data_IF_067182757683
#
_entry.id   IF_067182757683
#
_cell.length_a   1.000
_cell.length_b   1.000
_cell.length_c   1.000
_cell.angle_alpha   90.00
_cell.angle_beta   90.00
_cell.angle_gamma   90.00
#
_symmetry.space_group_name_H-M   'P 1'
#
loop_
_entity.id
_entity.type
_entity.pdbx_description
1 polymer ?
#
# COMPACT_ATOMS: atom_id res chain seq x y z
N UNK A 1 -12.72 8.96 2.54
CA UNK A 1 -13.26 7.52 1.98
C UNK A 1 -13.40 8.09 0.67
N UNK A 2 -12.59 7.40 -0.22
CA UNK A 2 -12.60 7.17 -1.79
C UNK A 2 -13.79 5.64 -1.52
N UNK A 3 -14.67 6.16 -1.77
CA UNK A 3 -15.80 5.11 -1.82
C UNK A 3 -16.09 4.77 -3.76
N UNK A 4 -15.58 4.12 -4.30
CA UNK A 4 -15.45 4.16 -5.76
C UNK A 4 -16.58 3.35 -6.09
N UNK A 5 -17.28 2.11 -5.17
CA UNK A 5 -19.27 1.56 -5.64
C UNK A 5 -19.03 2.00 -4.11
N UNK A 6 -20.83 2.02 -4.11
CA UNK A 6 -21.59 1.84 -2.74
C UNK A 6 -21.48 0.02 -2.60
N UNK A 7 -21.27 -0.51 -2.97
CA UNK A 7 -20.84 -2.14 -2.66
C UNK A 7 -19.67 -2.09 -2.84
N UNK A 8 -18.78 -1.51 -2.47
CA UNK A 8 -17.19 -2.03 -2.53
C UNK A 8 -17.20 -1.71 -1.13
N UNK A 9 -15.96 -2.57 -0.24
CA UNK A 9 -16.09 -2.63 1.24
C UNK A 9 -14.68 -1.42 1.22
N UNK A 10 -15.06 -1.18 2.22
CA UNK A 10 -14.08 0.31 2.37
C UNK A 10 -12.69 0.04 2.40
N UNK A 11 -12.04 0.87 2.05
CA UNK A 11 -10.14 0.27 1.90
C UNK A 11 -9.93 0.82 3.34
N UNK A 12 -9.23 -0.64 3.56
CA UNK A 12 -9.13 -0.80 5.29
C UNK A 12 -8.02 -0.44 6.13
N UNK A 13 -6.92 0.48 5.11
CA UNK A 13 -6.59 1.34 5.84
C UNK A 13 -6.82 2.47 6.45
N UNK A 14 -8.08 3.23 5.54
CA UNK A 14 -8.44 3.95 6.10
C UNK A 14 -9.42 3.87 7.46
N UNK A 15 -10.30 2.96 7.50
CA UNK A 15 -11.03 2.56 8.81
C UNK A 15 -10.35 2.33 10.00
N UNK A 16 -8.97 1.37 9.53
CA UNK A 16 -7.90 1.14 10.84
C UNK A 16 -7.21 3.07 11.44
N UNK A 17 -7.24 3.57 9.62
CA UNK A 17 -6.40 4.72 10.33
C UNK A 17 -7.08 5.54 11.02
N UNK A 18 -8.27 5.76 10.88
CA UNK A 18 -9.60 6.72 12.03
C UNK A 18 -9.67 5.83 13.18
N UNK A 19 -9.62 4.61 13.55
CA UNK A 19 -9.70 3.74 14.62
C UNK A 19 -8.25 4.47 15.32
N UNK A 20 -7.07 4.47 14.61
CA UNK A 20 -5.79 4.48 15.07
C UNK A 20 -5.87 5.64 15.66
N UNK A 21 -6.52 6.71 15.64
CA UNK A 21 -6.90 8.24 15.99
C UNK A 21 -7.84 8.96 16.55
N UNK A 22 -8.92 7.42 16.60
CA UNK A 22 -10.08 8.02 17.93
C UNK A 22 -9.69 7.52 19.22
N UNK A 23 -9.10 8.82 19.87
CA UNK A 23 -8.99 7.98 21.59
C UNK A 23 -9.86 9.11 22.71
N UNK A 24 -10.57 8.05 23.46
CA UNK A 24 -11.41 8.93 24.08
C UNK A 24 -10.75 10.07 25.24
N UNK A 25 -10.68 10.97 25.18
CA UNK A 25 -10.58 12.26 26.03
C UNK A 25 -9.14 13.27 25.30
N UNK A 26 -8.80 12.58 24.12
CA UNK A 26 -7.24 13.16 23.41
C UNK A 26 -7.39 13.60 22.05
N UNK A 27 -8.77 12.43 20.64
CA UNK A 27 -8.63 13.21 20.00
C UNK A 27 -10.25 12.16 19.09
N UNK A 28 -10.98 13.01 18.29
CA UNK A 28 -12.01 12.91 17.39
C UNK A 28 -12.05 12.43 15.97
N UNK A 29 -12.18 11.95 15.22
CA UNK A 29 -11.79 11.98 13.95
C UNK A 29 -12.76 12.28 13.36
N UNK A 30 -13.42 13.36 12.49
CA UNK A 30 -14.84 13.18 11.81
C UNK A 30 -14.35 12.71 10.90
N UNK A 31 -14.49 11.98 9.57
CA UNK A 31 -14.75 11.32 8.51
C UNK A 31 -15.77 10.90 7.95
N UNK A 32 -16.93 11.90 7.63
CA UNK A 32 -18.36 11.92 6.89
C UNK A 32 -18.13 11.20 5.73
N UNK A 33 -19.09 10.29 5.70
CA UNK A 33 -19.37 9.38 4.35
C UNK A 33 -19.65 10.21 3.55
N UNK A 34 -19.13 10.19 2.24
CA UNK A 34 -19.16 11.09 1.07
C UNK A 34 -18.55 10.66 -0.47
N UNK A 35 -19.58 10.71 -1.60
CA UNK A 35 -19.54 9.95 -2.47
C UNK A 35 -18.13 11.27 -3.43
N UNK A 36 -18.17 12.70 -2.51
CA UNK A 36 -16.81 13.54 -3.30
C UNK A 36 -16.16 13.82 -1.95
N UNK A 37 -14.85 13.59 -2.12
CA UNK A 37 -14.67 13.52 -0.03
C UNK A 37 -13.81 15.29 -0.21
N UNK A 38 -13.82 16.25 -1.25
CA UNK A 38 -14.06 17.14 -0.88
C UNK A 38 -14.96 17.79 -0.25
N UNK A 39 -16.08 17.15 -1.26
CA UNK A 39 -17.52 18.25 -0.53
C UNK A 39 -18.15 17.89 0.65
N UNK A 40 -17.42 16.39 1.52
CA UNK A 40 -17.42 16.30 2.85
C UNK A 40 -17.08 16.96 3.97
N UNK A 41 -15.95 17.98 3.44
CA UNK A 41 -15.35 19.26 4.58
C UNK A 41 -15.58 20.04 3.90
N UNK A 42 -16.02 20.69 3.10
CA UNK A 42 -16.71 22.43 2.98
C UNK A 42 -16.94 22.43 4.31
N UNK A 43 -18.47 22.51 4.66
CA UNK A 43 -18.46 22.98 5.73
C UNK A 43 -17.43 23.50 7.20
N UNK A 44 -16.98 24.67 7.56
CA UNK A 44 -16.34 24.92 8.65
C UNK A 44 -16.41 24.01 9.86
N UNK A 45 -17.99 24.00 10.15
CA UNK A 45 -18.52 23.43 10.94
C UNK A 45 -17.49 21.40 11.35
N UNK A 46 -16.90 21.48 10.40
CA UNK A 46 -16.24 19.84 9.80
C UNK A 46 -15.34 19.70 9.92
N UNK A 47 -14.80 21.43 10.52
CA UNK A 47 -13.14 21.57 9.82
C UNK A 47 -12.47 21.15 11.63
N UNK A 48 -11.52 19.87 11.96
CA UNK A 48 -10.79 19.99 13.25
C UNK A 48 -9.87 20.97 13.32
N UNK A 49 -9.05 20.88 13.98
CA UNK A 49 -7.32 21.63 14.36
C UNK A 49 -6.77 21.10 13.09
N UNK A 50 -6.50 19.37 12.49
CA UNK A 50 -6.17 19.01 11.69
C UNK A 50 -6.79 18.51 10.79
N UNK A 51 -6.41 18.43 9.47
CA UNK A 51 -6.61 17.93 8.20
C UNK A 51 -5.86 16.59 7.90
N UNK A 52 -6.14 15.83 7.59
CA UNK A 52 -5.23 14.76 6.98
C UNK A 52 -5.83 14.22 5.34
N UNK A 53 -4.72 14.08 4.59
CA UNK A 53 -4.84 14.30 2.87
C UNK A 53 -4.64 12.58 2.45
N UNK A 54 -5.03 12.11 2.34
CA UNK A 54 -4.21 10.41 1.65
C UNK A 54 -4.39 10.87 -0.02
N UNK A 55 -3.99 10.20 -0.90
CA UNK A 55 -3.90 10.23 -2.08
C UNK A 55 -4.30 11.96 -2.50
N UNK A 56 -3.90 12.95 -2.52
CA UNK A 56 -4.55 14.25 -2.98
C UNK A 56 -3.88 14.07 -4.17
N UNK A 57 -3.11 13.88 -4.62
CA UNK A 57 -2.61 13.93 -6.03
C UNK A 57 -3.84 13.02 -6.72
N UNK A 58 -4.22 11.97 -6.82
CA UNK A 58 -5.41 11.56 -7.37
C UNK A 58 -6.93 12.20 -7.52
N UNK A 59 -6.98 13.55 -7.16
CA UNK A 59 -7.91 14.13 -7.27
C UNK A 59 -8.44 14.54 -8.71
N UNK A 60 -7.50 14.73 -9.68
CA UNK A 60 -7.99 14.91 -11.22
C UNK A 60 -8.60 13.53 -11.71
N UNK A 61 -8.67 12.42 -11.30
CA UNK A 61 -8.94 10.87 -11.54
C UNK A 61 -10.30 10.85 -11.56
N UNK A 62 -11.05 12.02 -10.16
CA UNK A 62 -12.55 11.76 -10.55
C UNK A 62 -13.16 12.67 -11.27
N UNK A 63 -14.88 11.99 -11.25
CA UNK A 63 -15.73 12.80 -11.65
C UNK A 63 -15.60 14.23 -11.96
N UNK A 64 -15.03 15.04 -12.99
CA UNK A 64 -14.74 16.59 -13.12
C UNK A 64 -13.55 16.88 -12.17
N UNK A 65 -12.54 16.10 -12.49
CA UNK A 65 -11.53 16.58 -11.83
C UNK A 65 -10.40 17.54 -11.41
N UNK A 66 -10.45 17.96 -13.03
CA UNK A 66 -9.64 19.58 -12.81
C UNK A 66 -10.81 20.63 -11.71
N UNK A 67 -12.00 20.54 -12.25
CA UNK A 67 -12.69 21.43 -11.47
C UNK A 67 -12.55 21.29 -9.45
N UNK A 68 -12.05 19.60 -9.31
CA UNK A 68 -12.17 19.31 -8.05
C UNK A 68 -10.67 19.46 -7.36
N UNK A 69 -9.90 19.86 -8.53
CA UNK A 69 -8.51 19.79 -8.29
C UNK A 69 -8.02 21.51 -8.03
N UNK A 70 -8.85 22.33 -8.63
CA UNK A 70 -9.22 23.92 -7.93
C UNK A 70 -9.93 24.15 -6.74
N UNK A 71 -11.04 23.57 -6.84
CA UNK A 71 -11.39 23.60 -5.21
C UNK A 71 -10.90 23.31 -4.27
N UNK A 72 -10.00 22.18 -4.71
CA UNK A 72 -9.02 21.55 -3.34
C UNK A 72 -7.70 22.25 -2.90
N UNK A 73 -7.31 23.67 -4.24
CA UNK A 73 -6.18 24.14 -3.77
C UNK A 73 -6.78 25.56 -3.41
N UNK A 74 -8.08 25.73 -3.57
CA UNK A 74 -8.42 26.98 -2.74
C UNK A 74 -8.74 26.58 -1.55
N UNK A 75 -9.26 25.31 -1.42
CA UNK A 75 -10.18 24.75 -0.05
C UNK A 75 -8.42 24.87 0.87
N UNK A 76 -7.46 24.25 -0.02
CA UNK A 76 -5.88 23.87 1.46
C UNK A 76 -5.68 25.56 1.77
N UNK A 77 -5.64 26.12 0.91
CA UNK A 77 -5.11 27.64 0.84
C UNK A 77 -6.73 28.60 2.09
N UNK A 78 -7.58 28.35 2.06
CA UNK A 78 -8.41 28.44 3.05
C UNK A 78 -8.09 27.64 4.95
N UNK A 79 -7.94 26.72 4.82
CA UNK A 79 -7.13 26.63 5.45
C UNK A 79 -6.46 26.54 6.33
N UNK A 80 -5.57 27.21 5.33
CA UNK A 80 -3.75 27.29 6.12
C UNK A 80 -4.43 28.91 6.42
N UNK A 81 -5.10 29.49 5.54
CA UNK A 81 -5.65 31.13 6.74
C UNK A 81 -6.25 30.78 7.81
N UNK A 82 -7.21 30.30 7.54
CA UNK A 82 -8.02 29.72 9.05
C UNK A 82 -6.83 28.78 10.25
N UNK A 83 -5.71 29.07 9.56
CA UNK A 83 -4.56 28.48 10.96
C UNK A 83 -4.46 27.13 10.90
N UNK A 84 -5.20 26.08 10.10
CA UNK A 84 -5.52 25.02 10.20
C UNK A 84 -4.15 23.91 10.03
N UNK A 85 -4.17 22.75 10.96
CA UNK A 85 -2.95 22.08 10.42
C UNK A 85 -3.09 21.33 9.10
N UNK A 86 -2.12 21.15 8.29
CA UNK A 86 -2.44 19.91 7.62
C UNK A 86 -1.15 19.17 7.52
N UNK A 87 -2.00 17.32 7.16
CA UNK A 87 -1.11 16.37 7.14
C UNK A 87 -0.94 16.20 5.99
N UNK A 88 0.12 15.49 4.71
CA UNK A 88 -0.04 14.60 3.67
C UNK A 88 0.75 13.00 3.55
N UNK A 89 -0.06 12.15 3.36
CA UNK A 89 0.56 11.21 3.38
C UNK A 89 0.87 10.55 2.02
N UNK A 90 2.44 10.58 1.77
CA UNK A 90 2.68 9.96 0.67
C UNK A 90 2.78 8.73 0.48
N UNK A 91 1.72 8.09 -0.09
CA UNK A 91 1.84 6.65 -0.63
C UNK A 91 2.18 6.66 -2.02
N UNK A 92 2.41 6.91 -3.26
CA UNK A 92 3.07 6.95 -4.12
C UNK A 92 4.26 7.89 -4.74
N UNK A 93 4.98 7.24 -5.41
CA UNK A 93 6.29 7.78 -5.82
C UNK A 93 5.96 8.70 -7.39
N UNK A 94 5.15 8.14 -7.90
CA UNK A 94 4.25 8.82 -8.84
C UNK A 94 2.77 8.65 -8.93
N UNK A 95 1.28 9.38 -9.87
CA UNK A 95 0.45 9.03 -9.55
C UNK A 95 0.16 7.93 -10.64
N UNK A 96 -0.73 6.69 -10.11
CA UNK A 96 -0.85 5.45 -11.13
C UNK A 96 -1.66 5.56 -11.90
N UNK A 97 -2.15 6.41 -12.51
CA UNK A 97 -2.94 6.81 -13.72
C UNK A 97 -2.17 7.78 -14.37
N UNK A 98 -1.84 7.69 -15.66
CA UNK A 98 -1.32 8.60 -16.92
C UNK A 98 -2.11 10.01 -17.20
N UNK A 99 -3.13 9.80 -17.16
CA UNK A 99 -4.46 11.01 -17.47
C UNK A 99 -3.82 12.39 -16.30
N UNK A 100 -4.11 13.17 -16.42
CA UNK A 100 -3.53 14.85 -16.08
C UNK A 100 -2.29 14.15 -14.94
N UNK A 101 -1.09 13.95 -16.22
CA UNK A 101 0.13 13.96 -15.23
C UNK A 101 0.88 15.14 -14.86
N UNK A 102 0.27 16.63 -15.40
CA UNK A 102 0.77 17.70 -15.17
C UNK A 102 0.30 18.38 -14.06
N UNK A 103 -1.49 18.27 -13.86
CA UNK A 103 -1.67 18.38 -12.92
C UNK A 103 -1.63 18.08 -11.41
N UNK A 104 -1.04 16.88 -11.68
CA UNK A 104 -0.88 15.55 -10.56
C UNK A 104 0.42 16.38 -10.31
N UNK A 105 1.01 16.35 -10.57
CA UNK A 105 2.50 16.58 -10.56
C UNK A 105 2.19 18.39 -9.28
N UNK A 106 1.49 19.03 -10.22
CA UNK A 106 1.45 20.43 -9.89
C UNK A 106 0.78 20.22 -8.66
N UNK A 107 -0.24 19.40 -8.22
CA UNK A 107 -0.86 19.16 -6.54
C UNK A 107 -0.14 18.28 -5.43
N UNK A 108 0.95 17.46 -6.33
CA UNK A 108 1.73 17.27 -5.55
C UNK A 108 2.86 17.80 -4.96
N UNK A 109 3.21 18.98 -5.59
CA UNK A 109 4.08 20.04 -5.35
C UNK A 109 3.65 21.23 -4.59
N UNK A 110 2.37 21.42 -4.78
CA UNK A 110 1.15 22.32 -3.99
C UNK A 110 0.88 21.97 -2.32
N UNK A 111 0.72 20.70 -2.02
CA UNK A 111 0.48 19.84 -0.88
C UNK A 111 1.79 19.98 -0.05
N UNK A 112 3.03 19.22 -0.77
CA UNK A 112 3.90 19.42 0.03
C UNK A 112 4.78 20.82 0.56
N UNK A 113 4.48 21.49 -0.49
CA UNK A 113 4.42 23.18 0.24
C UNK A 113 3.75 23.54 1.53
N UNK A 114 2.44 23.39 1.07
CA UNK A 114 1.43 23.55 2.12
C UNK A 114 1.13 22.84 3.69
N UNK A 115 1.56 21.65 3.61
CA UNK A 115 1.70 20.56 4.47
C UNK A 115 2.48 21.04 5.87
N UNK A 116 1.78 20.57 6.70
CA UNK A 116 2.93 20.67 8.13
C UNK A 116 3.45 19.96 8.76
N UNK A 117 2.75 18.73 8.22
CA UNK A 117 3.83 17.51 8.37
C UNK A 117 3.34 16.81 7.05
N UNK A 118 4.52 15.93 6.68
CA UNK A 118 4.62 15.00 5.63
C UNK A 118 4.46 13.29 6.23
N UNK A 119 4.08 12.43 6.09
CA UNK A 119 4.36 11.17 6.27
C UNK A 119 4.16 10.27 5.44
N UNK A 120 5.61 9.33 5.11
CA UNK A 120 5.63 8.37 4.45
C UNK A 120 5.79 6.95 4.94
N UNK A 121 5.67 5.53 3.81
CA UNK A 121 5.78 4.57 4.48
C UNK A 121 6.85 3.70 4.02
N UNK A 122 8.05 4.38 3.62
CA UNK A 122 8.87 3.95 2.90
C UNK A 122 10.06 5.13 3.43
N UNK A 123 11.48 4.61 3.27
CA UNK A 123 12.62 5.79 3.88
C UNK A 123 12.81 5.78 2.42
N UNK A 124 12.78 5.70 1.18
CA UNK A 124 12.81 6.33 -0.06
C UNK A 124 11.91 7.41 -0.49
N UNK A 125 10.72 7.48 0.51
CA UNK A 125 9.44 8.10 0.18
C UNK A 125 10.54 9.94 1.09
N UNK A 126 11.58 9.98 1.93
CA UNK A 126 12.28 10.90 2.57
C UNK A 126 13.30 11.44 1.86
N UNK A 127 13.62 10.31 0.54
CA UNK A 127 14.70 10.97 -0.38
C UNK A 127 14.19 11.75 -1.95
N UNK A 128 12.42 11.47 -1.99
CA UNK A 128 11.95 12.12 -2.92
C UNK A 128 11.36 13.80 -2.35
N UNK A 129 11.14 13.69 -0.79
CA UNK A 129 10.87 15.11 -0.70
C UNK A 129 12.01 16.03 -0.77
N UNK A 130 13.47 15.26 -0.16
CA UNK A 130 14.25 16.15 0.00
C UNK A 130 14.87 16.61 -1.88
N UNK A 131 14.71 15.70 -2.41
CA UNK A 131 15.13 16.04 -3.96
C UNK A 131 13.98 16.82 -4.57
N UNK A 132 12.82 16.64 -4.21
CA UNK A 132 12.01 17.14 -5.48
C UNK A 132 10.56 18.52 -5.16
N UNK A 133 11.04 18.03 -3.53
CA UNK A 133 10.25 19.32 -2.73
C UNK A 133 11.22 19.94 -1.77
N UNK A 134 12.94 20.49 -1.61
CA UNK A 134 13.69 20.63 -1.03
C UNK A 134 12.99 21.63 0.41
N UNK A 135 12.49 22.54 -0.10
CA UNK A 135 11.69 23.46 1.39
C UNK A 135 10.99 22.34 2.43
N UNK A 136 10.49 21.32 1.66
CA UNK A 136 9.58 20.22 2.80
C UNK A 136 10.36 19.09 3.08
N UNK A 137 11.35 19.43 3.62
CA UNK A 137 12.56 18.42 3.98
C UNK A 137 12.47 17.96 5.06
N UNK A 138 12.28 19.53 5.95
CA UNK A 138 12.09 19.15 7.61
C UNK A 138 10.71 18.97 8.03
N UNK A 139 10.01 18.58 7.43
CA UNK A 139 8.30 18.16 7.62
C UNK A 139 8.06 16.72 7.04
N UNK A 140 9.09 15.75 6.64
CA UNK A 140 8.76 14.73 6.23
C UNK A 140 9.40 13.57 7.66
N UNK A 141 8.14 12.73 7.79
CA UNK A 141 8.49 11.28 8.59
C UNK A 141 8.12 10.45 8.13
N UNK A 142 9.02 9.22 8.32
CA UNK A 142 8.81 7.60 8.26
C UNK A 142 8.02 7.13 9.41
N UNK A 143 7.16 6.43 8.63
CA UNK A 143 6.56 5.58 9.71
C UNK A 143 6.26 4.36 8.68
N UNK A 144 6.57 3.02 9.07
CA UNK A 144 6.14 1.59 8.97
C UNK A 144 4.61 1.95 8.62
N UNK A 145 4.30 1.07 7.28
CA UNK A 145 3.06 0.88 6.97
C UNK A 145 2.20 0.36 7.99
N UNK A 146 0.99 0.40 8.55
CA UNK A 146 1.16 -0.10 10.22
C UNK A 146 -0.12 -1.38 8.95
N UNK A 147 0.16 -2.53 9.90
CA UNK A 147 -1.64 -3.87 9.57
C UNK A 147 -1.35 -4.07 10.83
N UNK A 148 -2.81 -5.22 10.88
CA UNK A 148 -3.53 -6.17 12.43
C UNK A 148 -2.23 -7.55 12.31
N UNK A 149 -1.80 -7.94 13.18
CA UNK A 149 -1.42 -9.25 13.56
C UNK A 149 -2.56 -10.55 12.98
N UNK A 150 -1.99 -11.21 11.67
CA UNK A 150 -2.44 -12.23 12.02
C UNK A 150 -2.21 -13.77 11.87
N UNK A 151 -0.79 -13.41 12.73
CA UNK A 151 0.28 -14.49 12.88
C UNK A 151 -0.71 -15.83 13.43
N UNK A 152 0.10 -16.90 12.65
CA UNK A 152 -0.78 -18.62 12.82
C UNK A 152 0.07 -19.18 14.53
N UNK A 153 -0.62 -19.55 14.47
CA UNK A 153 0.03 -20.10 16.17
C UNK A 153 0.90 -20.96 16.15
N UNK A 154 1.46 -21.47 14.90
CA UNK A 154 2.49 -22.57 14.39
C UNK A 154 2.63 -22.48 13.01
N UNK A 155 4.01 -22.43 12.46
CA UNK A 155 3.97 -22.29 11.00
C UNK A 155 3.52 -23.81 10.36
N UNK A 156 3.18 -23.69 9.03
CA UNK A 156 2.51 -24.96 8.18
C UNK A 156 3.99 -25.51 8.25
N UNK A 157 3.27 -27.08 7.99
CA UNK A 157 4.69 -27.87 7.80
C UNK A 157 5.03 -27.52 6.22
N UNK A 158 6.29 -28.54 6.05
CA UNK A 158 6.75 -28.26 4.63
C UNK A 158 5.72 -29.28 3.75
N UNK A 159 5.26 -30.20 4.16
CA UNK A 159 4.45 -31.26 3.25
C UNK A 159 2.80 -30.37 3.16
N UNK A 160 2.90 -30.01 3.86
CA UNK A 160 1.58 -28.79 3.30
C UNK A 160 1.81 -28.00 2.03
N UNK A 161 2.75 -27.32 1.50
CA UNK A 161 3.14 -26.45 0.57
C UNK A 161 2.30 -27.09 -0.63
N UNK A 162 1.28 -26.59 -1.53
CA UNK A 162 0.96 -26.11 -2.64
C UNK A 162 1.67 -25.68 -3.55
N UNK A 163 2.03 -24.39 -3.57
CA UNK A 163 2.07 -23.40 -4.57
C UNK A 163 3.71 -23.33 -3.80
N UNK A 164 4.61 -22.44 -5.05
CA UNK A 164 5.71 -22.03 -4.95
C UNK A 164 5.79 -20.92 -4.12
N UNK A 165 4.70 -19.67 -5.06
CA UNK A 165 4.46 -18.99 -5.32
C UNK A 165 2.48 -18.06 -5.19
N UNK A 166 2.68 -17.61 -4.68
CA UNK A 166 0.99 -17.00 -3.84
C UNK A 166 1.01 -15.66 -4.69
N UNK A 167 0.17 -15.00 -5.65
CA UNK A 167 0.23 -13.60 -5.76
C UNK A 167 -1.42 -13.44 -5.55
N UNK A 168 -1.53 -12.02 -4.30
CA UNK A 168 -3.05 -12.00 -4.21
C UNK A 168 -3.02 -10.50 -4.00
N UNK A 169 -4.70 -10.19 -4.13
CA UNK A 169 -4.92 -8.59 -3.89
C UNK A 169 -5.83 -8.35 -5.56
N UNK A 170 -5.89 -7.33 -5.68
CA UNK A 170 -6.62 -6.62 -6.90
C UNK A 170 -6.27 -6.70 -7.97
N UNK A 171 -6.79 -8.05 -9.21
CA UNK A 171 -5.96 -8.58 -10.04
C UNK A 171 -6.08 -6.78 -11.07
N UNK A 172 -4.80 -6.45 -11.55
CA UNK A 172 -4.75 -5.12 -12.28
C UNK A 172 -3.37 -4.75 -13.26
N UNK A 173 -3.55 -4.12 -13.99
CA UNK A 173 -2.35 -4.04 -14.95
C UNK A 173 -1.24 -3.42 -14.37
N UNK A 174 -1.32 -2.79 -13.46
CA UNK A 174 -0.29 -1.77 -13.18
C UNK A 174 0.85 -2.68 -11.64
N UNK A 175 -0.05 -3.99 -11.56
CA UNK A 175 0.40 -5.16 -10.37
C UNK A 175 1.59 -6.07 -10.92
N UNK A 176 1.75 -5.64 -12.50
CA UNK A 176 3.14 -6.43 -13.05
C UNK A 176 2.47 -8.12 -13.08
N UNK A 177 1.00 -8.29 -12.94
CA UNK A 177 1.09 -9.77 -12.74
C UNK A 177 0.81 -10.02 -14.33
N UNK A 178 0.68 -9.44 -15.69
CA UNK A 178 0.86 -10.03 -17.05
C UNK A 178 2.00 -10.02 -17.19
N UNK A 179 2.66 -8.78 -16.76
CA UNK A 179 4.14 -9.15 -17.48
C UNK A 179 4.53 -10.38 -16.42
N UNK A 180 4.61 -10.87 -15.50
CA UNK A 180 5.76 -12.41 -14.86
C UNK A 180 4.06 -12.94 -15.34
N UNK A 181 3.25 -13.66 -16.10
CA UNK A 181 2.34 -14.54 -16.84
C UNK A 181 3.19 -14.51 -17.67
N UNK A 182 3.57 -13.49 -18.93
CA UNK A 182 4.70 -13.02 -20.00
C UNK A 182 5.77 -14.05 -19.68
N UNK A 183 6.15 -13.45 -19.00
CA UNK A 183 7.73 -13.89 -18.34
C UNK A 183 7.84 -15.42 -18.47
N UNK A 184 7.24 -15.76 -17.72
CA UNK A 184 6.65 -17.43 -17.17
C UNK A 184 6.53 -18.31 -18.57
N UNK A 185 5.70 -17.67 -19.64
CA UNK A 185 5.45 -17.95 -20.77
C UNK A 185 6.79 -18.29 -22.00
N UNK A 186 7.36 -17.54 -22.08
CA UNK A 186 8.47 -17.69 -22.41
C UNK A 186 9.52 -17.85 -21.74
N UNK A 187 9.66 -18.29 -21.14
CA UNK A 187 10.66 -19.17 -19.71
C UNK A 187 9.91 -20.34 -19.57
N UNK A 188 9.75 -21.13 -20.59
CA UNK A 188 9.39 -22.39 -20.40
C UNK A 188 9.90 -24.02 -19.49
N UNK A 189 11.45 -23.14 -18.91
CA UNK A 189 12.23 -24.21 -18.20
C UNK A 189 11.86 -23.71 -16.89
N UNK A 190 11.15 -22.50 -16.36
CA UNK A 190 10.68 -22.44 -15.19
C UNK A 190 9.26 -22.93 -14.69
N UNK A 191 9.20 -23.46 -14.14
CA UNK A 191 7.49 -24.14 -13.74
C UNK A 191 7.72 -24.31 -12.02
N UNK A 192 7.62 -22.78 -11.54
CA UNK A 192 6.68 -22.82 -9.97
C UNK A 192 5.41 -22.83 -10.43
N UNK A 193 4.76 -23.63 -9.15
CA UNK A 193 3.84 -23.74 -9.09
C UNK A 193 3.43 -22.36 -8.39
N UNK A 194 2.13 -21.72 -9.21
CA UNK A 194 1.76 -20.37 -8.93
C UNK A 194 0.26 -20.41 -8.62
N UNK A 195 -0.32 -19.83 -7.81
CA UNK A 195 -1.90 -19.59 -7.53
C UNK A 195 -1.62 -18.15 -7.24
N UNK A 196 -2.71 -17.71 -8.40
CA UNK A 196 -2.83 -16.10 -8.10
C UNK A 196 -4.33 -15.65 -7.87
N UNK A 197 -4.58 -15.07 -6.50
CA UNK A 197 -5.91 -14.86 -6.08
C UNK A 197 -6.43 -13.97 -5.88
N UNK A 198 -7.75 -13.06 -6.21
CA UNK A 198 -8.00 -11.78 -6.27
C UNK A 198 -9.01 -11.25 -7.43
N UNK A 199 -10.02 -10.39 -6.91
CA UNK A 199 -11.18 -9.78 -7.60
C UNK A 199 -9.87 -9.17 -9.07
N UNK A 200 -10.26 -9.16 -10.29
CA UNK A 200 -9.83 -8.94 -11.43
C UNK A 200 -10.88 -7.41 -11.61
N UNK A 201 -9.95 -6.56 -12.03
CA UNK A 201 -10.10 -4.96 -12.56
C UNK A 201 -11.08 -4.95 -13.64
N UNK A 202 -11.38 -6.44 -14.79
CA UNK A 202 -12.07 -6.11 -15.75
C UNK A 202 -12.18 -7.54 -15.97
N UNK A 203 -13.26 -8.20 -16.87
CA UNK A 203 -13.55 -8.99 -17.43
C UNK A 203 -12.87 -9.33 -18.57
N UNK A 204 -12.09 -8.55 -19.29
CA UNK A 204 -11.52 -8.60 -20.88
C UNK A 204 -9.65 -9.08 -20.03
N UNK A 205 -9.08 -7.97 -18.89
CA UNK A 205 -8.05 -8.58 -18.19
C UNK A 205 -7.80 -10.05 -17.94
N UNK A 206 -9.00 -10.31 -17.03
CA UNK A 206 -8.78 -11.98 -16.92
C UNK A 206 -8.96 -12.98 -17.93
N UNK A 207 -9.66 -12.94 -18.62
CA UNK A 207 -9.70 -13.69 -20.02
C UNK A 207 -8.51 -13.31 -20.69
N UNK A 208 -7.68 -12.49 -21.21
CA UNK A 208 -6.48 -12.27 -21.10
C UNK A 208 -5.26 -12.98 -20.54
N UNK A 209 -5.36 -12.83 -19.55
CA UNK A 209 -4.73 -13.78 -18.54
C UNK A 209 -4.87 -15.07 -18.55
N UNK A 210 -5.58 -15.16 -18.44
CA UNK A 210 -6.14 -16.54 -18.69
C UNK A 210 -5.65 -17.49 -19.94
N UNK A 211 -5.83 -17.13 -21.22
CA UNK A 211 -5.37 -17.12 -22.43
C UNK A 211 -4.09 -17.41 -22.91
N UNK A 212 -3.42 -16.89 -21.91
CA UNK A 212 -1.84 -16.67 -21.85
C UNK A 212 -1.09 -17.73 -20.69
N UNK A 213 -1.92 -17.65 -19.57
CA UNK A 213 -1.52 -18.34 -18.39
C UNK A 213 -0.82 -19.83 -18.84
N UNK A 214 0.75 -20.20 -18.41
CA UNK A 214 0.82 -21.57 -18.17
C UNK A 214 -0.15 -23.01 -17.32
N UNK A 215 0.12 -23.75 -17.52
CA UNK A 215 -0.87 -24.99 -16.79
C UNK A 215 -0.44 -24.90 -15.20
N UNK A 216 0.32 -24.53 -15.45
CA UNK A 216 0.99 -24.48 -13.79
C UNK A 216 0.71 -23.27 -12.65
N UNK A 217 0.06 -22.66 -13.37
CA UNK A 217 -0.78 -21.04 -13.17
C UNK A 217 -2.00 -21.06 -13.03
N UNK A 218 -2.52 -21.10 -11.43
CA UNK A 218 -3.79 -21.11 -11.40
C UNK A 218 -4.78 -19.46 -10.75
N UNK A 219 -5.52 -19.19 -11.86
CA UNK A 219 -5.90 -18.15 -11.17
C UNK A 219 -6.97 -17.95 -10.84
N UNK A 220 -7.27 -17.60 -9.86
CA UNK A 220 -8.36 -17.52 -8.97
C UNK A 220 -9.26 -15.87 -8.94
N UNK A 221 -10.75 -15.66 -9.75
CA UNK A 221 -10.74 -14.09 -9.67
C UNK A 221 -11.52 -14.21 -8.71
N UNK A 222 -11.68 -13.91 -7.32
CA UNK A 222 -12.27 -13.61 -6.36
C UNK A 222 -11.57 -13.07 -5.19
N UNK A 223 -12.64 -12.14 -4.60
CA UNK A 223 -11.92 -11.60 -3.18
C UNK A 223 -11.76 -12.59 -1.96
N UNK A 224 -10.74 -12.97 -1.28
CA UNK A 224 -10.62 -14.33 -0.64
C UNK A 224 -11.03 -13.13 0.98
N UNK A 225 -11.33 -13.66 1.86
CA UNK A 225 -11.70 -13.16 2.85
C UNK A 225 -10.02 -13.31 3.93
N UNK A 226 -9.77 -12.95 4.45
CA UNK A 226 -8.69 -12.53 5.42
C UNK A 226 -7.50 -14.28 6.05
N UNK A 227 -9.04 -14.56 6.71
CA UNK A 227 -9.35 -15.98 7.06
C UNK A 227 -8.57 -17.19 5.75
N UNK A 228 -9.63 -16.99 4.78
CA UNK A 228 -9.22 -17.78 3.53
C UNK A 228 -8.21 -17.67 2.81
N UNK A 229 -7.37 -16.63 3.32
CA UNK A 229 -6.32 -15.81 2.62
C UNK A 229 -4.99 -16.30 3.53
N UNK A 230 -5.19 -16.43 4.70
CA UNK A 230 -3.96 -17.14 5.39
C UNK A 230 -3.97 -18.82 5.15
N UNK A 231 -5.04 -19.14 4.76
CA UNK A 231 -4.73 -20.89 4.36
C UNK A 231 -3.88 -21.09 3.02
N UNK A 232 -4.30 -19.84 2.09
CA UNK A 232 -3.46 -19.76 0.53
C UNK A 232 -2.15 -19.40 1.45
N UNK A 233 -1.40 -18.27 1.71
CA UNK A 233 -0.50 -18.02 2.30
C UNK A 233 0.45 -19.19 3.03
N UNK A 234 -0.68 -20.22 4.21
CA UNK A 234 0.19 -21.34 4.76
C UNK A 234 0.20 -22.63 3.75
N UNK A 235 -0.41 -22.47 2.81
CA UNK A 235 0.11 -23.44 1.44
C UNK A 235 0.91 -23.00 0.71
N UNK A 236 1.80 -21.91 0.60
CA UNK A 236 2.43 -20.71 -0.26
C UNK A 236 4.22 -21.11 0.40
N UNK A 237 5.07 -20.99 -0.23
CA UNK A 237 6.33 -21.00 0.07
C UNK A 237 6.71 -19.48 0.08
N UNK A 238 6.46 -19.01 -0.90
CA UNK A 238 6.08 -17.34 -0.89
C UNK A 238 5.29 -16.66 -1.15
N UNK A 239 4.74 -15.74 -0.62
CA UNK A 239 3.75 -14.47 -1.69
C UNK A 239 4.99 -13.31 -2.42
N UNK A 240 4.85 -13.45 -3.58
CA UNK A 240 4.98 -12.87 -4.93
C UNK A 240 4.14 -11.11 -5.08
N UNK A 241 4.94 -10.34 -4.96
CA UNK A 241 4.06 -9.14 -5.30
C UNK A 241 5.36 -8.22 -6.56
N UNK A 242 4.23 -8.74 -7.77
CA UNK A 242 4.86 -8.37 -9.13
C UNK A 242 5.38 -7.23 -9.55
N UNK A 243 5.20 -5.98 -8.54
CA UNK A 243 4.48 -4.89 -9.08
C UNK A 243 5.65 -4.03 -10.14
N UNK A 244 5.29 -2.95 -10.99
CA UNK A 244 6.60 -2.32 -11.18
C UNK A 244 7.01 -1.46 -10.57
N UNK A 245 8.48 -1.38 -10.68
CA UNK A 245 9.25 -0.46 -9.49
C UNK A 245 8.87 0.86 -9.62
N UNK A 246 8.41 1.40 -10.17
CA UNK A 246 8.83 2.70 -10.25
C UNK A 246 7.66 3.37 -9.97
N UNK A 247 6.22 2.63 -9.60
CA UNK A 247 4.98 3.32 -9.24
C UNK A 247 4.74 3.26 -7.44
N UNK A 248 5.77 2.11 -7.21
CA UNK A 248 5.37 1.60 -5.95
C UNK A 248 6.26 2.35 -4.74
N UNK A 249 5.54 3.12 -3.82
CA UNK A 249 5.87 3.42 -2.26
C UNK A 249 6.21 2.73 -1.16
N UNK A 250 4.87 2.16 -0.61
CA UNK A 250 4.60 1.30 -0.42
C UNK A 250 3.37 0.60 -0.54
N UNK A 251 3.18 -0.60 -0.04
CA UNK A 251 2.08 -1.84 -0.23
C UNK A 251 1.64 -2.32 0.91
N UNK A 252 0.51 -2.39 0.99
CA UNK A 252 -0.62 -2.96 1.83
C UNK A 252 -0.42 -4.41 1.72
N UNK A 253 -0.39 -4.89 0.67
CA UNK A 253 -0.13 -6.47 0.14
C UNK A 253 0.51 -7.16 0.99
N UNK A 254 2.06 -6.25 1.08
CA UNK A 254 3.33 -6.47 1.19
C UNK A 254 3.13 -6.62 3.17
N UNK A 255 2.66 -5.69 4.15
CA UNK A 255 2.30 -5.24 5.40
C UNK A 255 1.34 -6.31 5.84
N UNK A 256 0.44 -6.65 5.08
CA UNK A 256 -0.91 -7.67 5.62
C UNK A 256 -0.14 -9.19 4.69
N UNK A 257 0.45 -9.57 3.66
CA UNK A 257 1.67 -10.58 3.97
C UNK A 257 2.55 -10.81 4.66
N UNK A 258 2.83 -9.89 5.64
CA UNK A 258 3.69 -10.25 6.79
C UNK A 258 2.81 -10.45 8.05
N UNK A 259 1.97 -9.72 8.10
CA UNK A 259 0.50 -10.45 9.10
C UNK A 259 0.50 -11.32 9.01
N UNK A 260 0.31 -12.20 8.40
CA UNK A 260 0.51 -13.35 8.49
C UNK A 260 1.51 -14.58 8.59
N UNK A 261 2.79 -14.39 8.99
CA UNK A 261 4.08 -14.68 8.94
C UNK A 261 4.61 -14.99 7.25
N UNK A 262 4.61 -14.99 6.59
CA UNK A 262 4.65 -15.01 5.04
C UNK A 262 5.65 -14.29 4.55
N UNK A 263 6.97 -15.05 3.80
CA UNK A 263 7.92 -14.55 3.49
C UNK A 263 7.74 -14.36 1.94
N UNK A 264 8.21 -12.95 1.83
CA UNK A 264 7.87 -12.33 0.48
C UNK A 264 8.93 -12.34 -0.14
N UNK A 265 8.51 -11.89 -1.60
CA UNK A 265 9.30 -11.70 -2.54
C UNK A 265 8.68 -10.11 -3.58
N UNK A 266 9.63 -9.23 -3.77
CA UNK A 266 8.89 -8.40 -3.91
C UNK A 266 10.13 -7.14 -4.76
N UNK A 267 9.99 -6.44 -5.33
CA UNK A 267 10.49 -5.36 -6.02
C UNK A 267 11.62 -4.66 -5.53
N UNK A 268 12.73 -4.35 -6.00
CA UNK A 268 13.98 -3.54 -5.08
C UNK A 268 13.54 -2.17 -5.07
N UNK A 269 12.54 -1.94 -4.82
CA UNK A 269 12.20 -0.26 -4.28
C UNK A 269 11.27 -0.06 -3.31
N UNK A 270 11.19 1.28 -2.73
CA UNK A 270 10.55 1.78 -1.51
C UNK A 270 10.25 0.83 0.01
N UNK A 271 9.30 0.77 0.26
CA UNK A 271 9.00 -0.44 1.64
C UNK A 271 9.16 -1.54 1.52
N UNK A 272 9.75 -2.41 0.42
CA UNK A 272 10.57 -3.76 0.16
C UNK A 272 12.10 -3.90 0.02
N UNK A 273 12.74 -2.27 -0.11
CA UNK A 273 14.07 -2.70 0.52
C UNK A 273 14.03 -2.15 2.23
N UNK A 274 13.18 -1.71 2.70
CA UNK A 274 13.41 -0.97 4.19
C UNK A 274 13.26 -2.71 4.66
N UNK A 275 12.37 -3.46 4.29
CA UNK A 275 12.29 -4.75 4.86
C UNK A 275 12.96 -6.06 4.57
N UNK A 276 13.51 -5.73 3.43
CA UNK A 276 14.78 -6.44 2.72
C UNK A 276 15.69 -6.81 3.79
N UNK A 277 16.15 -5.09 4.49
CA UNK A 277 16.90 -4.70 5.64
C UNK A 277 16.49 -5.33 7.06
N UNK A 278 15.61 -5.83 7.25
CA UNK A 278 15.09 -6.01 8.03
C UNK A 278 15.21 -7.58 8.74
N UNK A 279 16.11 -8.03 9.82
CA UNK A 279 16.67 -9.01 10.32
C UNK A 279 15.44 -10.38 10.63
N UNK A 280 14.81 -9.13 10.98
CA UNK A 280 13.16 -9.92 11.66
C UNK A 280 12.42 -10.85 10.96
N UNK A 281 12.21 -10.68 9.65
CA UNK A 281 11.32 -10.91 8.39
C UNK A 281 12.23 -11.30 7.10
N UNK A 282 11.41 -11.98 6.19
CA UNK A 282 11.80 -13.12 5.10
C UNK A 282 11.04 -11.76 4.25
N UNK A 283 12.23 -11.14 3.42
CA UNK A 283 11.86 -9.86 2.63
C UNK A 283 13.02 -10.51 1.47
N UNK A 284 12.58 -10.67 0.20
CA UNK A 284 13.60 -10.54 -0.51
C UNK A 284 13.19 -10.15 -2.05
N UNK A 285 14.12 -8.81 -2.41
CA UNK A 285 13.95 -8.29 -3.70
C UNK A 285 14.38 -8.28 -4.51
N UNK A 286 13.54 -8.26 -5.97
CA UNK A 286 14.23 -8.78 -7.40
C UNK A 286 14.49 -7.32 -8.36
N UNK A 287 15.30 -7.14 -8.66
CA UNK A 287 15.77 -6.11 -9.94
C UNK A 287 15.27 -6.36 -11.44
N UNK A 288 15.32 -7.54 -11.77
CA UNK A 288 14.36 -8.69 -12.88
C UNK A 288 13.95 -9.56 -12.53
N UNK A 289 12.72 -9.69 -13.54
CA UNK A 289 11.75 -10.85 -13.05
C UNK A 289 12.66 -12.59 -12.99
N UNK A 290 14.09 -12.50 -13.62
CA UNK A 290 14.66 -13.78 -13.66
C UNK A 290 15.20 -13.62 -12.39
N UNK A 291 15.94 -12.72 -11.44
CA UNK A 291 16.17 -12.48 -9.62
C UNK A 291 14.68 -13.94 -9.02
N UNK A 292 13.51 -14.00 -9.79
CA UNK A 292 12.46 -14.02 -8.60
C UNK A 292 13.01 -15.91 -8.92
N UNK A 293 13.33 -16.79 -9.68
CA UNK A 293 13.50 -18.30 -9.52
C UNK A 293 14.83 -18.48 -8.96
N UNK A 294 15.97 -17.44 -9.23
CA UNK A 294 17.17 -17.35 -8.05
C UNK A 294 16.84 -17.24 -6.70
N UNK A 295 15.97 -16.56 -6.62
CA UNK A 295 15.52 -16.23 -4.89
C UNK A 295 14.63 -17.37 -4.37
N UNK A 296 13.74 -17.83 -5.38
CA UNK A 296 13.23 -19.24 -5.49
C UNK A 296 14.19 -20.43 -4.98
N UNK A 297 14.95 -20.60 -5.81
CA UNK A 297 16.01 -21.79 -4.95
C UNK A 297 16.61 -21.62 -3.71
N UNK A 298 17.21 -20.60 -3.96
CA UNK A 298 18.56 -20.11 -2.96
C UNK A 298 17.74 -20.42 -1.15
N UNK A 299 16.22 -19.85 -1.56
CA UNK A 299 15.56 -19.26 0.05
C UNK A 299 14.36 -20.49 -0.15
N UNK A 300 14.49 -21.23 -0.62
CA UNK A 300 13.69 -22.63 -0.64
C UNK A 300 13.57 -23.02 0.83
N UNK A 301 14.65 -23.70 1.54
CA UNK A 301 14.08 -24.09 2.85
C UNK A 301 14.17 -23.09 3.95
N UNK A 302 14.17 -21.74 3.76
CA UNK A 302 14.22 -20.85 4.43
C UNK A 302 12.64 -20.88 5.72
N UNK A 303 13.11 -20.47 6.50
CA UNK A 303 11.77 -20.65 7.60
C UNK A 303 11.66 -19.54 8.38
N UNK A 304 10.50 -18.90 8.48
CA UNK A 304 9.85 -17.47 8.82
C UNK A 304 10.26 -17.66 10.43
N UNK A 305 10.46 -16.69 11.18
CA UNK A 305 10.69 -16.40 12.79
C UNK A 305 9.43 -16.26 13.06
N UNK A 306 8.53 -16.78 13.46
CA UNK A 306 7.31 -15.94 14.32
C UNK A 306 7.53 -15.58 15.31
N UNK A 307 8.74 -15.38 16.01
CA UNK A 307 8.89 -14.75 17.29
C UNK A 307 9.28 -13.11 16.79
N UNK A 308 10.36 -13.06 15.80
CA UNK A 308 10.67 -11.36 14.88
C UNK A 308 9.43 -11.47 14.06
N UNK A 309 8.64 -11.93 13.45
CA UNK A 309 7.45 -10.73 13.07
C UNK A 309 6.94 -10.52 13.77
N UNK A 310 6.16 -11.00 15.31
CA UNK A 310 5.43 -10.60 16.11
C UNK A 310 6.10 -9.70 16.67
N UNK A 311 7.67 -9.71 17.29
CA UNK A 311 8.49 -8.39 17.40
C UNK A 311 7.74 -7.12 16.93
N UNK A 312 8.20 -7.37 15.14
CA UNK A 312 8.30 -6.47 13.93
C UNK A 312 6.48 -5.95 13.88
N UNK A 313 5.49 -6.61 14.23
CA UNK A 313 4.28 -6.10 14.22
C UNK A 313 4.06 -5.79 14.72
N UNK A 314 3.88 -6.14 16.34
CA UNK A 314 3.63 -5.40 17.75
C UNK A 314 4.41 -3.52 17.92
N UNK A 315 5.70 -3.84 17.35
CA UNK A 315 6.55 -2.14 17.03
C UNK A 315 5.44 -1.66 16.42
N UNK A 316 4.98 -1.69 15.11
CA UNK A 316 4.20 -1.27 14.06
C UNK A 316 2.69 -1.24 14.04
N UNK A 317 1.83 -1.16 14.98
CA UNK A 317 0.51 -1.57 15.25
C UNK A 317 0.24 -0.29 14.99
N UNK A 318 -1.47 -0.53 14.22
CA UNK A 318 -2.08 0.50 14.12
C UNK A 318 -2.05 1.54 15.61
N UNK A 319 -2.62 0.84 16.53
CA UNK A 319 -2.14 1.84 17.84
C UNK A 319 -1.09 2.47 18.26
N UNK A 320 0.59 1.99 17.82
CA UNK A 320 1.88 2.93 17.86
C UNK A 320 1.64 4.25 16.81
N UNK A 321 1.39 3.69 15.75
CA UNK A 321 0.90 4.67 14.36
C UNK A 321 0.37 5.97 15.09
N UNK A 322 -0.77 5.63 15.18
CA UNK A 322 -1.85 6.77 15.94
C UNK A 322 -1.17 7.39 16.63
N UNK A 323 -0.77 7.13 17.89
CA UNK A 323 -0.13 7.53 18.93
C UNK A 323 0.99 8.61 18.42
N UNK A 324 1.60 7.78 17.74
CA UNK A 324 2.61 8.74 16.74
C UNK A 324 2.97 10.06 16.01
N UNK A 325 1.66 9.76 15.65
CA UNK A 325 1.15 10.82 14.14
C UNK A 325 0.63 11.57 15.15
N UNK A 326 -0.16 11.46 16.45
CA UNK A 326 -0.39 12.52 17.10
C UNK A 326 0.62 13.28 17.94
N UNK A 327 1.43 12.61 18.46
CA UNK A 327 2.75 12.88 19.06
C UNK A 327 3.60 14.27 18.06
N UNK A 328 3.53 13.69 16.87
CA UNK A 328 4.24 14.18 15.60
C UNK A 328 3.62 15.87 15.11
N UNK A 329 2.14 15.81 15.22
CA UNK A 329 1.42 16.89 15.16
C UNK A 329 1.35 17.81 16.28
N UNK A 330 1.29 17.23 17.32
CA UNK A 330 1.37 18.12 18.36
C UNK A 330 2.73 19.06 18.28
N UNK A 331 4.05 18.49 18.51
CA UNK A 331 4.81 18.88 18.52
C UNK A 331 5.19 19.93 17.02
N UNK A 332 4.29 19.79 16.33
CA UNK A 332 4.78 21.01 14.72
C UNK A 332 3.84 22.43 15.23
N UNK A 333 4.87 23.10 15.66
CA UNK A 333 4.52 24.57 15.35
C UNK A 333 4.03 25.44 14.21
#
# INVERSE_FOLDING_TARGET
RLRQNPNEKSNPYIENFIASLNREGESTVINPPHRNPLLSILPPKRWGDVIIFNWFESIPDFKYGLLQAVTAICFVTILKLAKKKIVWVLHNKKPHNDGYTGMKKFLMRFIARKADLILTHATEGLEIIRQRYPQASGKVHFLHHPTINRLPRQLPAENNILYDLLIWGTISRYKGIHEYISYLRNHPEQHPNVCIIGRCASASLLKELQAKAPDYVKIIPESPSFEKLSNYVACSRFVLIPYCPDSVLSSGVLMDSLSFGAKVIGPATGSFIDYSHNSLLNVHTFKSLDDIAVILSDHKKEKASLVGYRQFLDENAWQYFGSKIIELVTKTK
#
